data_IF_006313040405
#
_entry.id   IF_006313040405
#
_cell.length_a   1.000
_cell.length_b   1.000
_cell.length_c   1.000
_cell.angle_alpha   90.00
_cell.angle_beta   90.00
_cell.angle_gamma   90.00
#
_symmetry.space_group_name_H-M   'P 1'
#
loop_
_entity.id
_entity.type
_entity.pdbx_description
1 polymer ?
#
# COMPACT_ATOMS: atom_id res chain seq x y z
N UNK A 1 2.66 0.43 -7.33
CA UNK A 1 2.08 0.16 -5.73
C UNK A 1 0.55 0.04 -5.42
N UNK A 2 -0.02 1.25 -6.00
CA UNK A 2 -1.59 0.78 -5.70
C UNK A 2 -2.13 -0.54 -6.72
N UNK A 3 -2.01 -1.11 -7.51
CA UNK A 3 -2.51 -1.99 -8.38
C UNK A 3 -2.18 -3.41 -7.59
N UNK A 4 -1.09 -3.52 -6.83
CA UNK A 4 -0.76 -3.94 -6.04
C UNK A 4 -1.47 -4.58 -5.01
N UNK A 5 -1.02 -3.16 -4.16
CA UNK A 5 -2.31 -3.16 -2.91
C UNK A 5 -3.93 -3.32 -3.39
N UNK A 6 -4.28 -3.15 -4.50
CA UNK A 6 -5.68 -3.23 -4.53
C UNK A 6 -5.88 -4.15 -4.79
N UNK A 7 -5.21 -5.48 -5.59
CA UNK A 7 -5.40 -6.61 -5.72
C UNK A 7 -5.28 -7.52 -4.38
N UNK A 8 -4.43 -7.05 -3.57
CA UNK A 8 -3.88 -7.63 -2.60
C UNK A 8 -4.84 -7.69 -1.30
N UNK A 9 -5.30 -6.45 -1.25
CA UNK A 9 -6.34 -6.30 0.04
C UNK A 9 -7.92 -6.75 -0.89
N UNK A 10 -8.36 -6.79 -1.81
CA UNK A 10 -9.16 -7.99 -2.56
C UNK A 10 -9.40 -8.87 -2.80
N UNK A 11 -8.14 -9.49 -2.34
CA UNK A 11 -7.92 -11.15 -2.71
C UNK A 11 -6.93 -11.58 -1.83
N UNK A 12 -6.91 -10.91 -0.59
CA UNK A 12 -6.19 -11.73 0.81
C UNK A 12 -5.77 -12.74 0.53
N UNK A 13 -6.59 -13.84 0.38
CA UNK A 13 -6.57 -15.47 0.17
C UNK A 13 -5.12 -16.29 -0.87
N UNK A 14 -4.93 -15.00 -1.64
CA UNK A 14 -4.61 -15.18 -2.63
C UNK A 14 -3.12 -14.53 -2.81
N UNK A 15 -2.42 -13.72 -1.16
CA UNK A 15 -1.46 -12.50 -1.32
C UNK A 15 -0.81 -13.18 -0.06
N UNK A 16 0.25 -13.58 -0.13
CA UNK A 16 1.08 -13.48 1.38
C UNK A 16 2.34 -12.30 1.92
N UNK A 17 2.32 -11.64 0.78
CA UNK A 17 3.41 -10.62 0.86
C UNK A 17 3.16 -9.62 -0.24
N UNK A 18 2.87 -8.55 0.16
CA UNK A 18 2.65 -6.76 -0.60
C UNK A 18 3.75 -6.19 -0.07
N UNK A 19 4.43 -5.47 -1.64
CA UNK A 19 5.14 -5.04 -1.54
C UNK A 19 4.64 -3.80 -2.26
N UNK A 20 4.61 -2.39 -1.58
CA UNK A 20 3.36 -1.49 -2.15
C UNK A 20 5.00 -0.82 -2.52
N UNK A 21 5.58 -0.19 -3.74
CA UNK A 21 6.34 1.18 -3.44
C UNK A 21 5.72 2.39 -4.33
N UNK A 22 5.15 3.29 -3.74
CA UNK A 22 4.99 4.59 -3.81
C UNK A 22 3.33 4.46 -4.09
N UNK A 23 2.87 4.10 -2.96
CA UNK A 23 1.32 3.51 -3.99
C UNK A 23 0.40 4.81 -3.95
N UNK A 24 -0.37 5.11 -5.02
CA UNK A 24 -1.38 6.30 -4.74
C UNK A 24 -2.87 5.58 -4.24
N UNK A 25 -3.42 5.56 -3.00
CA UNK A 25 -4.00 4.64 -2.45
C UNK A 25 -5.40 5.48 -2.41
N UNK A 26 -5.89 6.45 -2.77
CA UNK A 26 -7.00 7.44 -2.67
C UNK A 26 -6.78 8.00 -4.29
N UNK A 27 -7.49 6.67 -5.27
CA UNK A 27 -7.67 7.09 -6.73
C UNK A 27 -8.67 8.29 -6.83
N UNK A 28 -9.36 8.87 -6.02
CA UNK A 28 -10.38 10.39 -5.95
C UNK A 28 -9.77 11.24 -6.24
N UNK A 29 -8.34 11.53 -6.12
CA UNK A 29 -7.53 12.72 -6.60
C UNK A 29 -7.22 12.46 -7.94
N UNK A 30 -7.30 11.35 -8.50
CA UNK A 30 -6.91 11.18 -9.88
C UNK A 30 -8.04 11.53 -11.02
N UNK A 31 -9.60 11.45 -10.28
CA UNK A 31 -10.92 11.36 -10.51
C UNK A 31 -11.38 13.00 -10.77
N UNK A 32 -10.54 14.12 -10.33
CA UNK A 32 -11.17 15.55 -10.36
C UNK A 32 -12.20 15.26 -9.05
N UNK A 33 -11.86 14.46 -7.72
CA UNK A 33 -13.09 14.55 -7.31
C UNK A 33 -14.37 14.01 -7.41
N UNK A 34 -14.55 13.33 -8.31
CA UNK A 34 -15.83 12.30 -8.54
C UNK A 34 -15.56 10.91 -8.44
N UNK A 35 -16.58 10.86 -7.02
CA UNK A 35 -16.89 9.63 -6.59
C UNK A 35 -18.22 8.78 -6.71
N UNK A 36 -17.81 7.64 -6.94
CA UNK A 36 -19.05 6.79 -7.31
C UNK A 36 -18.36 5.39 -6.30
N UNK A 37 -19.50 4.48 -6.17
CA UNK A 37 -18.93 3.12 -5.93
C UNK A 37 -18.42 2.11 -6.57
N UNK A 38 -18.10 2.58 -7.66
CA UNK A 38 -16.64 2.35 -8.28
C UNK A 38 -15.29 3.03 -8.42
N UNK A 39 -15.34 3.90 -8.15
CA UNK A 39 -14.28 4.79 -7.06
C UNK A 39 -14.14 4.33 -6.06
N UNK A 40 -14.84 4.27 -5.06
CA UNK A 40 -15.19 3.57 -3.56
C UNK A 40 -14.46 2.01 -3.70
N UNK A 41 -14.81 1.46 -4.12
CA UNK A 41 -14.13 0.03 -4.09
C UNK A 41 -12.99 -0.32 -4.77
N UNK A 42 -12.47 0.68 -5.37
CA UNK A 42 -10.82 0.71 -6.27
C UNK A 42 -10.18 1.72 -5.05
N UNK A 43 -10.35 2.20 -4.11
CA UNK A 43 -9.88 3.26 -3.06
C UNK A 43 -9.41 2.74 -1.91
N UNK A 44 -8.75 1.84 -1.62
CA UNK A 44 -7.71 1.15 -0.33
C UNK A 44 -8.17 1.64 0.73
N UNK A 45 -8.26 3.53 0.54
CA UNK A 45 -8.21 4.25 1.95
C UNK A 45 -9.69 4.47 2.43
N UNK A 46 -10.68 3.93 0.91
CA UNK A 46 -11.93 3.98 1.26
C UNK A 46 -12.68 2.91 2.31
N UNK A 47 -12.08 1.47 1.19
CA UNK A 47 -13.06 0.23 1.54
C UNK A 47 -12.45 -0.47 2.69
N UNK A 48 -10.77 -0.30 3.37
CA UNK A 48 -9.87 -1.43 3.95
C UNK A 48 -10.77 -1.32 5.39
N UNK A 49 -12.02 0.07 5.92
CA UNK A 49 -12.33 0.07 6.89
C UNK A 49 -13.37 -0.79 7.24
N UNK A 50 -13.98 -0.81 6.20
CA UNK A 50 -15.00 -1.82 5.86
C UNK A 50 -14.62 -3.74 5.76
N UNK A 51 -13.51 -4.06 5.64
CA UNK A 51 -12.87 -5.30 5.19
C UNK A 51 -12.91 -6.16 6.35
N UNK A 52 -13.45 -7.08 6.49
CA UNK A 52 -13.46 -8.10 7.26
C UNK A 52 -13.02 -9.56 7.25
N UNK A 53 -12.16 -10.08 6.11
CA UNK A 53 -11.53 -10.60 5.62
C UNK A 53 -10.21 -11.35 6.43
N UNK A 54 -10.27 -12.36 7.13
CA UNK A 54 -9.02 -12.51 8.35
C UNK A 54 -8.03 -12.50 7.13
N UNK A 55 -7.42 -13.35 6.27
CA UNK A 55 -6.17 -13.03 5.71
C UNK A 55 -5.69 -11.47 5.89
N UNK A 56 -5.93 -10.57 5.68
CA UNK A 56 -5.58 -9.42 5.76
C UNK A 56 -4.50 -9.40 7.10
N UNK A 57 -5.13 -10.14 8.30
CA UNK A 57 -4.40 -9.92 9.42
C UNK A 57 -3.24 -10.87 9.28
N UNK A 58 -2.84 -11.74 8.14
CA UNK A 58 -1.92 -13.11 7.77
C UNK A 58 -1.12 -12.87 6.95
N UNK A 59 -1.08 -11.30 6.04
CA UNK A 59 -0.48 -10.88 4.98
C UNK A 59 0.47 -10.03 5.45
N UNK A 60 2.19 -10.73 4.91
CA UNK A 60 3.18 -9.42 4.97
C UNK A 60 3.13 -7.92 4.51
N UNK A 61 2.99 -7.34 4.73
CA UNK A 61 2.93 -6.04 3.98
C UNK A 61 4.01 -4.93 4.53
N UNK A 62 4.42 -4.12 3.27
CA UNK A 62 5.64 -3.51 3.09
C UNK A 62 4.97 -2.03 2.52
N UNK A 63 4.80 -0.93 3.01
CA UNK A 63 4.91 0.48 1.99
C UNK A 63 5.81 1.15 2.11
N UNK A 64 6.46 1.17 0.43
CA UNK A 64 7.57 1.78 0.88
C UNK A 64 7.46 3.06 -0.11
N UNK A 65 8.04 4.02 0.50
CA UNK A 65 7.54 5.94 0.23
C UNK A 65 8.60 6.65 0.48
N UNK A 66 8.94 7.95 0.60
CA UNK A 66 9.84 8.75 0.47
C UNK A 66 9.67 10.24 1.02
N UNK A 67 10.23 11.32 1.65
CA UNK A 67 9.62 12.53 1.85
C UNK A 67 9.53 13.50 0.49
N UNK A 68 10.01 12.69 -0.27
CA UNK A 68 10.02 13.98 -1.98
C UNK A 68 8.75 12.99 -2.55
N UNK A 69 8.13 11.91 -2.11
CA UNK A 69 7.15 10.90 -3.35
C UNK A 69 5.93 12.24 -3.15
N UNK A 70 5.58 12.14 -4.59
CA UNK A 70 4.41 13.10 -4.46
C UNK A 70 3.06 12.05 -4.01
N UNK A 71 3.13 10.22 -3.51
CA UNK A 71 2.19 9.71 -2.82
C UNK A 71 2.83 9.71 -1.40
N UNK A 72 3.85 10.45 -0.93
CA UNK A 72 3.97 10.82 0.42
C UNK A 72 3.25 10.12 1.37
N UNK A 73 1.67 11.68 1.53
CA UNK A 73 0.64 11.64 2.28
C UNK A 73 -0.23 10.25 2.13
N UNK A 74 -0.13 9.44 1.21
CA UNK A 74 -1.12 8.65 0.83
C UNK A 74 -0.70 7.63 1.59
N UNK A 75 0.60 7.51 1.71
CA UNK A 75 1.36 6.09 2.18
C UNK A 75 1.45 6.38 3.44
N UNK A 76 1.13 7.67 4.23
CA UNK A 76 1.10 7.85 5.41
C UNK A 76 -0.33 7.51 6.50
N UNK A 77 -1.37 7.86 5.25
CA UNK A 77 -2.74 7.80 5.33
C UNK A 77 -2.99 6.33 5.59
N UNK A 78 -2.79 5.18 4.55
CA UNK A 78 -2.34 3.92 4.60
C UNK A 78 -1.92 3.35 5.60
N UNK A 79 -0.57 3.48 6.06
CA UNK A 79 0.03 3.29 7.20
C UNK A 79 -1.12 3.66 8.82
N UNK A 80 -1.95 4.47 9.22
CA UNK A 80 -2.51 4.88 9.78
C UNK A 80 -4.47 3.96 9.98
N UNK A 81 -4.58 3.62 8.66
CA UNK A 81 -5.76 2.54 8.33
C UNK A 81 -4.93 1.51 8.46
N UNK A 82 -4.52 0.88 8.43
CA UNK A 82 -3.72 -0.51 8.80
C UNK A 82 -3.87 -0.50 10.12
N UNK A 83 -2.57 0.49 10.74
CA UNK A 83 -2.75 0.53 12.32
C UNK A 83 -4.14 0.54 12.94
N UNK A 84 -5.10 1.23 12.37
CA UNK A 84 -6.54 1.67 12.70
C UNK A 84 -7.34 0.87 12.96
N UNK A 85 -6.66 -0.94 11.75
CA UNK A 85 -7.35 -2.12 12.19
C UNK A 85 -6.09 -3.16 12.52
N UNK A 86 -5.17 -2.75 13.46
CA UNK A 86 -4.48 -3.60 13.89
C UNK A 86 -3.66 -4.68 12.90
N UNK A 87 -3.65 -4.06 11.62
CA UNK A 87 -2.95 -4.95 10.56
C UNK A 87 -1.74 -4.58 10.65
N UNK A 88 -0.65 -5.20 10.87
CA UNK A 88 1.08 -5.32 10.70
C UNK A 88 1.62 -5.37 9.55
N UNK A 89 2.86 -3.98 9.50
CA UNK A 89 2.86 -3.82 8.35
C UNK A 89 4.23 -2.82 8.23
N UNK A 90 5.02 -2.47 7.78
CA UNK A 90 6.36 -1.92 8.02
C UNK A 90 6.17 -1.08 6.87
N UNK A 91 5.95 0.72 7.38
CA UNK A 91 5.99 1.41 6.37
C UNK A 91 7.73 1.62 6.77
N UNK A 92 7.91 1.89 5.33
CA UNK A 92 9.64 2.42 4.85
C UNK A 92 9.89 3.44 4.29
N UNK A 93 10.09 4.83 5.29
CA UNK A 93 10.27 5.81 4.84
C UNK A 93 11.58 5.97 4.09
N UNK A 94 12.12 6.34 2.89
CA UNK A 94 13.39 6.97 2.08
C UNK A 94 13.37 8.20 2.47
N UNK A 95 14.50 8.69 2.05
CA UNK A 95 14.89 10.60 2.47
C UNK A 95 15.99 10.92 1.46
N UNK A 96 14.44 11.83 0.98
CA UNK A 96 15.92 12.37 -0.29
C UNK A 96 15.30 11.88 -1.42
N UNK A 97 14.52 11.01 -1.93
CA UNK A 97 13.91 10.16 -3.10
C UNK A 97 12.64 10.72 -3.97
N UNK A 98 12.39 10.42 -4.96
CA UNK A 98 11.71 11.15 -5.78
C UNK A 98 10.50 10.07 -6.14
N UNK A 99 9.58 9.91 -6.39
CA UNK A 99 8.52 8.91 -6.80
C UNK A 99 9.16 8.42 -8.64
N UNK A 100 10.04 7.71 -8.10
CA UNK A 100 10.52 7.04 -9.60
C UNK A 100 11.22 5.77 -9.81
N UNK A 101 11.88 5.12 -10.52
CA UNK A 101 12.76 3.80 -10.32
C UNK A 101 13.92 3.71 -9.85
N UNK A 102 14.73 5.16 -9.41
CA UNK A 102 15.91 4.73 -8.97
C UNK A 102 15.67 4.38 -7.47
N UNK A 103 14.85 4.56 -6.66
CA UNK A 103 14.76 4.65 -5.10
C UNK A 103 13.50 2.93 -5.06
N UNK A 104 12.33 2.73 -6.35
CA UNK A 104 11.93 1.26 -6.23
C UNK A 104 13.18 0.03 -6.77
N UNK A 105 14.10 0.66 -7.30
CA UNK A 105 15.30 -0.20 -7.39
C UNK A 105 15.68 -0.89 -6.05
N UNK A 106 16.44 -0.01 -5.54
CA UNK A 106 16.68 -0.04 -4.48
C UNK A 106 15.76 -0.86 -3.16
N UNK A 107 14.48 -0.76 -3.34
CA UNK A 107 13.50 -1.05 -2.65
C UNK A 107 13.39 -2.58 -2.65
N UNK A 108 12.53 -2.90 -4.04
CA UNK A 108 12.60 -4.21 -4.21
C UNK A 108 13.52 -5.09 -4.04
N UNK A 109 14.54 -5.16 -4.31
CA UNK A 109 15.56 -6.35 -3.68
C UNK A 109 15.89 -6.45 -2.09
N UNK A 110 16.01 -5.18 -1.44
CA UNK A 110 16.12 -4.74 -0.41
C UNK A 110 14.53 -5.88 0.28
N UNK A 111 13.59 -5.52 0.07
CA UNK A 111 12.48 -6.06 0.98
C UNK A 111 12.41 -7.69 0.22
N UNK A 112 12.65 -8.23 -1.00
CA UNK A 112 13.11 -9.61 -0.76
C UNK A 112 13.91 -10.16 -0.49
N UNK A 113 14.99 -9.19 0.08
CA UNK A 113 16.11 -10.09 1.07
C UNK A 113 15.70 -10.05 2.53
N UNK A 114 14.38 -9.94 3.10
CA UNK A 114 13.69 -9.82 3.81
C UNK A 114 12.38 -10.97 4.22
N UNK A 115 12.23 -11.88 2.56
CA UNK A 115 11.01 -12.76 3.06
C UNK A 115 11.86 -14.31 3.43
N UNK A 116 11.35 -14.92 3.86
CA UNK A 116 12.08 -16.35 4.47
C UNK A 116 10.91 -17.33 3.28
N UNK A 117 12.16 -17.97 2.46
CA UNK A 117 11.31 -18.97 1.57
C UNK A 117 10.51 -20.17 2.20
N UNK A 118 10.68 -20.53 3.12
CA UNK A 118 10.78 -21.90 4.10
C UNK A 118 9.69 -21.72 5.37
#
# INVERSE_FOLDING_TARGET
>A
GYHAANFAFRHPGYVSHLFSMGGAFDIKSFMDGFHNDDVFYNSPLDYLYGLDDYELWNMDIVLGTSNWDICFDANLKMSKVLSDRNIHHWLDIRQDKKHDWPVWKEMFPHYLSRIKFF
#
